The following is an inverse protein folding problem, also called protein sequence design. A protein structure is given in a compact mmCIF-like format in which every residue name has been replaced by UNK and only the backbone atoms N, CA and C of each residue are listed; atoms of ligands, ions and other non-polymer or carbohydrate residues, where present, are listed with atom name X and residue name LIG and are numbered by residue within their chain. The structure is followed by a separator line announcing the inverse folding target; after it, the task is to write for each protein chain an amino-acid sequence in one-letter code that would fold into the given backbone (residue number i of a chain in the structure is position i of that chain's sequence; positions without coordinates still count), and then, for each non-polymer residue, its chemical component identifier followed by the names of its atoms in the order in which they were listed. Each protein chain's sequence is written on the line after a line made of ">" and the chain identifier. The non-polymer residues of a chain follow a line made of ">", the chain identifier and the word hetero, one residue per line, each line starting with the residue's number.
data_IF_371053112234
#
_entry.id   IF_371053112234
#
_cell.length_a   1.000
_cell.length_b   1.000
_cell.length_c   1.000
_cell.angle_alpha   90.00
_cell.angle_beta   90.00
_cell.angle_gamma   90.00
#
_symmetry.space_group_name_H-M   'P 1'
#
loop_
_entity.id
_entity.type
_entity.pdbx_description
1 polymer ?
#
# COMPACT_ATOMS: atom_id res chain seq x y z
N UNK A 1 -3.72 -15.62 -21.90
CA UNK A 1 -3.07 -16.36 -21.69
C UNK A 1 -1.86 -16.85 -22.39
N UNK A 2 -0.64 -16.61 -22.27
CA UNK A 2 0.58 -17.06 -23.19
C UNK A 2 0.27 -18.26 -24.04
N UNK A 3 0.42 -18.51 -24.56
CA UNK A 3 -0.08 -19.92 -26.04
C UNK A 3 1.52 -20.62 -26.07
N UNK A 4 2.23 -20.46 -25.32
CA UNK A 4 3.53 -20.97 -25.22
C UNK A 4 4.16 -21.81 -24.30
N UNK A 5 2.78 -21.95 -23.35
CA UNK A 5 3.32 -22.69 -22.11
C UNK A 5 2.27 -23.93 -22.10
N UNK A 6 3.20 -25.49 -21.93
CA UNK A 6 2.51 -26.72 -21.96
C UNK A 6 1.53 -26.82 -20.71
N UNK A 7 0.85 -27.49 -20.31
CA UNK A 7 0.23 -28.11 -19.34
C UNK A 7 0.45 -27.76 -18.11
N UNK A 8 2.23 -28.87 -18.19
CA UNK A 8 3.13 -29.45 -16.49
C UNK A 8 3.77 -27.83 -16.33
N UNK A 9 3.89 -26.82 -17.80
CA UNK A 9 4.75 -26.14 -16.91
C UNK A 9 3.84 -25.08 -15.59
N UNK A 10 2.96 -24.97 -16.59
CA UNK A 10 1.50 -23.96 -16.01
C UNK A 10 1.66 -24.43 -14.57
N UNK A 11 1.46 -26.09 -14.25
CA UNK A 11 1.42 -26.72 -12.78
C UNK A 11 2.31 -26.43 -12.00
N UNK A 12 3.23 -26.51 -12.58
CA UNK A 12 5.20 -26.15 -12.01
C UNK A 12 5.12 -24.96 -11.54
N UNK A 13 4.39 -23.81 -12.42
CA UNK A 13 4.00 -22.10 -12.24
C UNK A 13 3.58 -21.65 -11.04
N UNK A 14 2.30 -22.73 -11.15
CA UNK A 14 1.21 -22.45 -9.76
C UNK A 14 1.82 -23.32 -8.69
N UNK A 15 2.99 -24.17 -8.48
CA UNK A 15 3.26 -24.73 -7.55
C UNK A 15 4.33 -23.70 -6.97
N UNK A 16 5.86 -23.35 -7.76
CA UNK A 16 6.26 -22.12 -7.01
C UNK A 16 5.37 -21.01 -6.40
N UNK A 17 4.41 -20.11 -6.99
CA UNK A 17 3.67 -19.25 -6.98
C UNK A 17 2.81 -19.64 -4.63
N UNK A 18 2.33 -20.75 -4.86
CA UNK A 18 2.45 -21.56 -3.57
C UNK A 18 2.69 -21.62 -2.73
N UNK A 19 3.95 -22.32 -3.53
CA UNK A 19 5.47 -22.50 -2.09
C UNK A 19 6.28 -21.14 -1.56
N UNK A 20 6.13 -19.41 -2.37
CA UNK A 20 6.54 -18.76 -2.40
C UNK A 20 5.57 -17.66 -1.98
N UNK A 21 4.65 -17.83 -1.99
CA UNK A 21 3.68 -16.95 -1.80
C UNK A 21 3.60 -16.05 -0.86
N UNK A 22 4.41 -16.10 0.13
CA UNK A 22 4.77 -14.46 1.00
C UNK A 22 6.02 -13.57 0.21
N UNK A 23 6.41 -14.03 -0.57
CA UNK A 23 7.54 -13.38 -1.76
C UNK A 23 6.52 -12.49 -2.71
N UNK A 24 5.60 -12.73 -2.73
CA UNK A 24 4.44 -11.95 -3.79
C UNK A 24 3.65 -10.77 -3.03
N UNK A 25 3.44 -9.81 -3.70
CA UNK A 25 2.90 -8.89 -3.36
C UNK A 25 0.81 -9.96 -2.85
N UNK A 26 0.30 -9.64 -2.32
CA UNK A 26 -1.15 -10.48 -2.05
C UNK A 26 -1.82 -9.19 -1.10
N UNK A 27 -3.37 -9.39 -1.68
CA UNK A 27 -4.07 -8.30 -1.34
C UNK A 27 -4.73 -8.29 0.16
N UNK A 28 -4.49 -10.05 0.71
CA UNK A 28 -3.84 -10.39 2.16
C UNK A 28 -2.87 -9.47 3.15
N UNK A 29 -1.89 -9.51 2.90
CA UNK A 29 -0.61 -8.89 3.70
C UNK A 29 -0.13 -7.44 3.07
N UNK A 30 0.02 -6.95 4.79
CA UNK A 30 0.65 -5.70 4.60
C UNK A 30 2.02 -5.69 4.06
N UNK A 31 1.58 -4.29 2.88
CA UNK A 31 2.63 -3.71 2.57
C UNK A 31 3.79 -3.43 3.32
N UNK A 32 4.93 -3.81 3.19
CA UNK A 32 6.12 -3.54 4.05
C UNK A 32 6.40 -3.16 5.51
N UNK A 33 5.82 -4.49 5.84
CA UNK A 33 6.30 -4.76 7.44
C UNK A 33 7.70 -5.48 7.91
N UNK A 34 8.54 -4.98 7.22
CA UNK A 34 9.81 -5.23 7.75
C UNK A 34 10.04 -4.39 8.51
N UNK A 35 10.46 -5.34 9.88
CA UNK A 35 10.65 -4.42 10.70
C UNK A 35 12.26 -3.87 11.06
N UNK A 36 12.64 -3.05 11.83
CA UNK A 36 14.15 -2.24 11.57
C UNK A 36 14.76 -1.59 10.58
N UNK A 37 13.67 -1.47 9.65
CA UNK A 37 14.05 0.14 8.46
C UNK A 37 12.99 1.23 8.95
N UNK A 38 12.62 1.45 9.97
CA UNK A 38 11.87 2.89 10.27
C UNK A 38 12.90 3.96 10.12
N UNK A 39 12.45 5.53 9.26
CA UNK A 39 13.11 6.11 8.93
C UNK A 39 12.79 7.45 10.19
N UNK A 40 13.30 7.39 10.49
CA UNK A 40 13.10 8.88 11.54
C UNK A 40 13.35 10.09 10.40
N UNK A 41 12.39 10.97 10.47
CA UNK A 41 12.64 12.10 9.68
C UNK A 41 12.74 13.03 11.10
N UNK A 42 14.06 13.92 11.24
CA UNK A 42 14.22 14.95 12.17
C UNK A 42 14.18 16.06 10.92
N UNK A 43 13.42 17.27 11.84
CA UNK A 43 13.04 18.67 11.58
C UNK A 43 14.19 19.38 11.92
N UNK A 44 14.93 20.51 10.80
CA UNK A 44 15.56 21.42 11.21
C UNK A 44 14.68 22.96 12.14
N UNK A 45 14.14 22.58 12.42
CA UNK A 45 12.94 23.39 13.44
C UNK A 45 12.51 23.41 14.78
N UNK A 46 12.53 23.89 15.59
CA UNK A 46 11.98 23.79 16.97
C UNK A 46 10.59 24.27 16.60
N UNK A 47 10.08 24.01 17.72
CA UNK A 47 8.22 23.92 18.73
C UNK A 47 7.91 25.58 18.19
N UNK A 48 6.39 25.18 17.94
CA UNK A 48 5.41 24.09 17.83
C UNK A 48 5.02 22.95 17.09
N UNK A 49 4.90 21.84 17.49
CA UNK A 49 4.39 20.68 16.67
C UNK A 49 3.36 20.00 16.91
N UNK A 50 2.92 19.27 16.08
CA UNK A 50 2.82 19.27 14.51
C UNK A 50 2.43 20.81 13.93
N UNK A 51 2.68 21.26 12.82
CA UNK A 51 2.32 22.46 12.15
C UNK A 51 0.44 22.09 12.18
N UNK A 52 0.08 23.05 12.51
CA UNK A 52 -1.22 22.83 11.88
C UNK A 52 -1.61 23.26 10.89
N UNK A 53 -2.08 22.40 10.01
CA UNK A 53 -2.60 22.34 8.34
C UNK A 53 -3.81 24.09 8.87
N UNK A 54 -3.11 24.86 7.88
CA UNK A 54 -3.77 26.09 7.84
C UNK A 54 -5.03 26.21 6.96
N UNK A 55 -5.24 25.12 6.20
CA UNK A 55 -5.76 25.62 4.84
C UNK A 55 -6.56 24.09 4.70
N UNK A 56 -7.82 23.70 4.64
CA UNK A 56 -8.40 23.14 4.37
C UNK A 56 -8.23 22.39 2.83
N UNK A 57 -8.53 20.59 2.78
CA UNK A 57 -7.92 19.99 1.47
C UNK A 57 -8.32 20.76 0.52
N UNK A 58 -8.30 20.53 -1.07
CA UNK A 58 -8.97 21.50 -1.89
C UNK A 58 -9.73 20.50 -2.22
N UNK A 59 -10.84 21.05 -2.65
CA UNK A 59 -12.15 20.42 -2.73
C UNK A 59 -11.96 19.52 -4.31
N UNK A 60 -12.63 18.25 -3.91
CA UNK A 60 -12.06 16.90 -4.85
C UNK A 60 -13.49 17.52 -6.32
N UNK A 61 -13.95 16.66 -7.26
CA UNK A 61 -14.86 16.53 -8.13
C UNK A 61 -15.56 15.38 -7.43
N UNK A 62 -16.97 14.92 -7.43
CA UNK A 62 -17.50 13.96 -6.94
C UNK A 62 -17.13 12.72 -7.40
N UNK A 63 -16.59 12.71 -9.10
CA UNK A 63 -15.85 11.59 -9.25
C UNK A 63 -14.07 11.17 -9.26
N UNK A 64 -13.75 12.23 -8.62
CA UNK A 64 -12.59 12.06 -7.96
C UNK A 64 -12.38 11.79 -6.67
N UNK A 65 -13.58 12.32 -5.71
CA UNK A 65 -13.57 12.00 -4.77
C UNK A 65 -14.27 10.35 -4.63
N UNK A 66 -14.86 9.51 -5.34
CA UNK A 66 -15.09 8.42 -5.17
C UNK A 66 -14.08 7.73 -5.49
N UNK A 67 -13.31 7.58 -6.63
CA UNK A 67 -11.83 7.04 -7.02
C UNK A 67 -10.73 7.11 -6.12
N UNK A 68 -10.75 8.36 -5.35
CA UNK A 68 -9.92 8.66 -4.35
C UNK A 68 -10.21 7.60 -3.03
N UNK A 69 -11.69 7.71 -2.73
CA UNK A 69 -11.96 6.78 -1.63
C UNK A 69 -11.70 5.33 -1.81
N UNK A 70 -11.84 4.94 -2.99
CA UNK A 70 -11.24 3.25 -3.23
C UNK A 70 -10.34 3.64 -2.79
N UNK A 71 -9.01 4.18 -3.21
CA UNK A 71 -7.18 3.84 -3.29
C UNK A 71 -7.52 4.23 -2.11
N UNK A 72 -7.99 4.86 -1.08
CA UNK A 72 -7.48 5.26 0.47
C UNK A 72 -8.01 3.99 1.39
N UNK A 73 -9.37 3.20 0.78
CA UNK A 73 -9.55 2.24 1.99
C UNK A 73 -8.43 0.68 0.95
N UNK A 74 -7.99 0.87 0.30
CA UNK A 74 -7.33 -0.04 -0.20
C UNK A 74 -5.48 -0.15 0.73
N UNK A 75 -5.45 1.39 0.47
CA UNK A 75 -4.15 1.82 1.47
C UNK A 75 -3.98 1.43 2.60
N UNK A 76 -5.28 1.73 3.78
CA UNK A 76 -5.66 1.32 4.77
C UNK A 76 -5.90 0.34 5.03
N UNK A 77 -6.46 -1.12 4.19
CA UNK A 77 -6.39 -2.54 3.99
C UNK A 77 -4.98 -2.80 4.44
N UNK A 78 -4.15 -2.27 3.28
CA UNK A 78 -2.51 -2.89 3.49
C UNK A 78 -1.74 -2.20 4.42
N UNK A 79 -2.32 -1.52 5.37
CA UNK A 79 -1.64 -0.80 6.12
C UNK A 79 -0.47 0.17 6.30
N UNK A 80 -0.63 0.82 4.98
CA UNK A 80 -0.07 2.07 4.11
C UNK A 80 -0.50 3.58 5.02
N UNK A 81 -1.96 3.08 5.37
CA UNK A 81 -2.56 4.47 5.72
C UNK A 81 -3.25 4.42 6.91
N UNK A 82 -2.91 5.25 7.87
CA UNK A 82 -3.51 4.31 9.07
C UNK A 82 -4.15 6.20 9.89
N UNK A 83 -5.33 6.28 10.22
CA UNK A 83 -6.25 6.86 11.07
C UNK A 83 -5.17 7.63 12.76
N UNK A 84 -4.73 8.83 12.29
CA UNK A 84 -4.03 9.45 13.40
C UNK A 84 -5.36 10.29 14.37
N UNK A 85 -5.38 10.09 15.55
CA UNK A 85 -6.06 10.70 16.82
C UNK A 85 -5.66 12.16 16.85
#
# INVERSE_FOLDING_TARGET
>A
MSPKLTPEMKEDIIEILFQYREAFASDNKTLGAIKGHEVGIILNVERLYPPLLRRPAYPASPRAREALESHINELMKLGVLRKVR
#
